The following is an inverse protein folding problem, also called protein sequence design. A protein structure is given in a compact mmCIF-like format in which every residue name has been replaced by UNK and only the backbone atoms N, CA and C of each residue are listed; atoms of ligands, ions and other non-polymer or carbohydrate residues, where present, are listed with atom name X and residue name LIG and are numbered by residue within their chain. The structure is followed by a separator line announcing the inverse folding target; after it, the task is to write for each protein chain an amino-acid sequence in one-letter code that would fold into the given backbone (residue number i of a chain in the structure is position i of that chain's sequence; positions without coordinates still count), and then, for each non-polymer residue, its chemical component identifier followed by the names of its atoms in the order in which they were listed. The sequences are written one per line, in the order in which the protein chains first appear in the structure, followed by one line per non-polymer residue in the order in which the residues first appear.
data_IF_222607672560
#
_entry.id   IF_222607672560
#
_cell.length_a   1.000
_cell.length_b   1.000
_cell.length_c   1.000
_cell.angle_alpha   90.00
_cell.angle_beta   90.00
_cell.angle_gamma   90.00
#
_symmetry.space_group_name_H-M   'P 1'
#
loop_
_entity.id
_entity.type
_entity.pdbx_description
1 polymer ?
#
# COMPACT_ATOMS: atom_id res chain seq x y z
N UNK A 1 12.82 -8.08 -10.34
CA UNK A 1 11.40 -7.41 -9.44
C UNK A 1 10.01 -7.35 -9.98
N UNK A 2 9.24 -8.32 -9.92
CA UNK A 2 8.25 -9.08 -10.00
C UNK A 2 6.82 -7.45 -10.10
N UNK A 3 6.47 -6.15 -10.34
CA UNK A 3 6.11 -5.27 -9.79
C UNK A 3 4.48 -6.08 -10.38
N UNK A 4 3.99 -6.65 -9.61
CA UNK A 4 2.26 -7.22 -10.03
C UNK A 4 1.57 -6.86 -11.22
N UNK A 5 1.47 -7.17 -12.08
CA UNK A 5 0.43 -7.18 -13.11
C UNK A 5 -0.65 -6.51 -13.28
N UNK A 6 -1.03 -6.22 -12.04
CA UNK A 6 -2.71 -6.43 -12.18
C UNK A 6 -2.79 -4.94 -11.28
N UNK A 7 -2.08 -4.23 -11.24
CA UNK A 7 -1.90 -3.32 -9.94
C UNK A 7 -3.26 -2.35 -10.19
N UNK A 8 -3.22 -1.65 -11.39
CA UNK A 8 -4.61 -0.58 -12.07
C UNK A 8 -6.41 -1.66 -11.67
N UNK A 9 -5.77 -2.65 -11.87
CA UNK A 9 -7.59 -3.38 -11.56
C UNK A 9 -7.99 -3.64 -9.93
N UNK A 10 -6.50 -3.73 -9.03
CA UNK A 10 -6.85 -4.26 -7.70
C UNK A 10 -6.99 -2.82 -6.76
N UNK A 11 -6.08 -1.68 -7.31
CA UNK A 11 -5.92 -0.68 -6.51
C UNK A 11 -5.71 0.64 -7.63
N UNK A 12 -6.36 1.84 -7.05
CA UNK A 12 -6.45 2.69 -7.67
C UNK A 12 -5.36 3.80 -7.25
N UNK A 13 -4.64 3.78 -6.32
CA UNK A 13 -3.84 4.53 -5.59
C UNK A 13 -2.76 3.72 -5.14
N UNK A 14 -1.42 4.10 -4.94
CA UNK A 14 0.03 3.49 -4.23
C UNK A 14 0.60 4.44 -3.14
N UNK A 15 1.05 5.26 -2.24
CA UNK A 15 1.60 5.93 -1.90
C UNK A 15 2.69 5.38 -0.53
N UNK A 16 3.53 5.71 -0.91
CA UNK A 16 5.14 5.38 -0.23
C UNK A 16 5.06 6.16 1.24
N UNK A 17 5.09 5.51 2.48
CA UNK A 17 4.16 6.00 3.76
C UNK A 17 5.85 6.34 4.49
N UNK A 18 6.96 5.90 4.22
CA UNK A 18 8.31 6.11 4.66
C UNK A 18 7.75 4.62 5.70
N UNK A 19 8.76 4.50 7.13
CA UNK A 19 8.96 3.66 7.75
C UNK A 19 7.66 3.89 8.98
N UNK A 20 6.40 3.98 8.50
CA UNK A 20 5.80 3.20 9.68
C UNK A 20 5.16 2.44 10.78
N UNK A 21 6.14 1.34 10.70
CA UNK A 21 6.12 0.41 11.49
C UNK A 21 6.99 0.53 12.47
N UNK A 22 8.28 1.45 12.16
CA UNK A 22 9.33 1.25 13.20
C UNK A 22 9.85 -0.37 12.58
N UNK A 23 9.78 -0.47 11.00
CA UNK A 23 10.93 -1.67 10.99
C UNK A 23 12.27 -1.68 10.60
N UNK A 24 12.67 -0.16 10.77
CA UNK A 24 13.94 0.56 9.97
C UNK A 24 13.62 0.06 8.18
N UNK A 25 12.58 0.31 7.67
CA UNK A 25 12.13 -0.01 6.09
C UNK A 25 11.23 0.62 5.89
N UNK A 26 11.15 1.23 4.53
CA UNK A 26 9.96 1.34 3.66
C UNK A 26 8.92 1.00 3.40
N UNK A 27 7.67 1.47 4.09
CA UNK A 27 6.31 0.82 4.04
C UNK A 27 5.56 1.50 2.70
N UNK A 28 4.29 0.59 1.70
CA UNK A 28 3.67 1.15 1.35
C UNK A 28 2.69 1.17 1.84
N UNK A 29 1.38 1.87 1.23
CA UNK A 29 -0.15 1.99 1.89
C UNK A 29 -0.66 1.96 0.25
N UNK A 30 -1.04 1.04 -0.37
CA UNK A 30 -2.19 0.98 -1.65
C UNK A 30 -3.82 0.98 -1.16
N UNK A 31 -4.00 1.99 -1.84
CA UNK A 31 -6.16 1.48 -1.80
C UNK A 31 -6.11 0.89 -2.85
N UNK A 32 -6.85 0.21 -2.64
CA UNK A 32 -7.74 -0.58 -3.75
C UNK A 32 -9.35 0.28 -4.00
N UNK A 33 -9.56 -0.33 -5.17
CA UNK A 33 -10.84 0.00 -6.12
C UNK A 33 -12.14 0.01 -5.23
N UNK A 34 -12.31 -0.78 -4.32
CA UNK A 34 -13.21 -0.61 -3.42
C UNK A 34 -13.11 0.24 -2.17
N UNK A 35 -11.73 1.07 -1.56
CA UNK A 35 -11.51 1.73 -0.84
C UNK A 35 -10.89 1.79 0.32
N UNK A 36 -10.73 0.41 0.25
CA UNK A 36 -10.04 0.05 1.65
C UNK A 36 -8.55 0.25 1.42
N UNK A 37 -7.87 0.74 2.97
CA UNK A 37 -6.38 1.29 2.80
C UNK A 37 -5.89 0.31 3.27
N UNK A 38 -4.51 -0.97 2.64
CA UNK A 38 -3.96 -1.60 2.93
C UNK A 38 -1.81 -1.21 3.51
N UNK A 39 -1.29 -1.76 4.41
CA UNK A 39 -0.02 -1.57 4.25
C UNK A 39 0.59 -2.65 3.98
N UNK A 40 1.74 -2.71 3.58
CA UNK A 40 2.75 -3.45 2.94
C UNK A 40 3.90 -3.25 3.66
N UNK A 41 4.62 -3.72 4.43
CA UNK A 41 5.54 -4.01 5.04
C UNK A 41 7.20 -3.77 4.06
N UNK A 42 8.01 -2.97 4.84
CA UNK A 42 9.00 -3.28 3.52
C UNK A 42 10.15 -4.29 4.30
N UNK A 43 11.07 -5.08 3.29
CA UNK A 43 11.75 -5.93 3.63
C UNK A 43 12.89 -5.83 3.75
N UNK A 44 12.87 -4.40 3.02
CA UNK A 44 14.58 -4.16 2.30
C UNK A 44 15.45 -4.67 1.42
N UNK A 45 14.74 -5.71 0.61
CA UNK A 45 15.00 -6.73 -0.42
C UNK A 45 14.14 -6.45 -1.35
N UNK A 46 13.81 -5.23 -2.06
CA UNK A 46 13.47 -4.57 -2.57
C UNK A 46 11.83 -5.35 -2.92
N UNK A 47 11.23 -6.31 -1.73
CA UNK A 47 9.58 -6.78 -1.31
C UNK A 47 9.33 -6.01 -0.43
N UNK A 48 8.24 -6.45 -0.27
CA UNK A 48 7.18 -6.37 1.00
C UNK A 48 6.39 -7.73 1.64
N UNK A 49 6.32 -7.48 3.04
CA UNK A 49 5.27 -8.13 4.14
C UNK A 49 3.99 -8.29 3.64
N UNK A 50 3.21 -9.64 3.77
CA UNK A 50 1.49 -9.58 3.24
C UNK A 50 1.11 -8.25 3.70
N UNK A 51 -0.02 -8.06 2.69
CA UNK A 51 -0.90 -6.83 3.04
C UNK A 51 -1.98 -6.84 4.43
N UNK A 52 -1.85 -5.98 5.22
CA UNK A 52 -2.29 -5.69 6.44
C UNK A 52 -3.74 -4.84 6.23
N UNK A 53 -4.80 -4.59 6.05
CA UNK A 53 -6.06 -4.22 6.12
C UNK A 53 -5.61 -2.98 7.24
N UNK A 54 -6.06 -1.59 7.11
CA UNK A 54 -5.97 -0.73 8.06
C UNK A 54 -7.16 0.34 7.90
N UNK A 55 -7.75 0.70 6.95
CA UNK A 55 -8.71 1.21 7.09
C UNK A 55 -9.91 0.98 5.58
N UNK A 56 -11.10 1.38 5.65
CA UNK A 56 -12.17 1.06 5.04
C UNK A 56 -12.36 2.70 4.60
N UNK A 57 -13.60 2.83 3.54
CA UNK A 57 -14.30 3.91 3.38
C UNK A 57 -13.46 4.87 2.37
N UNK A 58 -12.35 4.50 2.23
CA UNK A 58 -11.34 5.53 1.23
C UNK A 58 -11.92 6.04 -0.36
N UNK A 59 -12.69 5.48 -1.03
CA UNK A 59 -12.85 5.97 -1.47
C UNK A 59 -13.53 7.09 -2.05
N UNK A 60 -14.06 8.10 -1.27
CA UNK A 60 -14.33 9.92 -0.92
C UNK A 60 -13.13 10.76 -1.11
N UNK A 61 -12.29 10.04 -0.74
CA UNK A 61 -11.11 10.86 -1.01
C UNK A 61 -10.54 10.47 -2.47
N UNK A 62 -10.07 11.67 -3.02
CA UNK A 62 -9.37 12.19 -4.33
C UNK A 62 -8.21 11.46 -4.39
N UNK A 63 -7.38 11.88 -3.19
CA UNK A 63 -6.07 11.79 -3.68
C UNK A 63 -5.60 11.32 -2.49
N UNK A 64 -4.30 10.73 -2.35
CA UNK A 64 -3.56 10.46 -0.98
C UNK A 64 -2.28 11.10 -1.06
N UNK A 65 -1.36 11.10 -0.44
CA UNK A 65 -0.16 12.05 -0.02
C UNK A 65 0.41 11.50 1.35
#
# INVERSE_FOLDING_TARGET
MKAATDWGSSYNVVIGAGDITSAGKADIVPRDTAGNLWRNTGNGKGSFAPRTKIATGWQAYKSLF
#
